data_IF_852204592533
#
_entry.id   IF_852204592533
#
_cell.length_a   1.000
_cell.length_b   1.000
_cell.length_c   1.000
_cell.angle_alpha   90.00
_cell.angle_beta   90.00
_cell.angle_gamma   90.00
#
_symmetry.space_group_name_H-M   'P 1'
#
loop_
_entity.id
_entity.type
_entity.pdbx_description
1 polymer ?
#
# COMPACT_ATOMS: atom_id res chain seq x y z
N UNK A 1 2.77 -16.56 -5.34
CA UNK A 1 3.83 -15.50 -4.17
C UNK A 1 3.51 -16.21 -2.93
N UNK A 2 4.12 -16.17 -2.01
CA UNK A 2 4.13 -17.18 -0.46
C UNK A 2 3.42 -16.04 0.45
N UNK A 3 3.22 -14.86 0.06
CA UNK A 3 2.99 -13.47 0.91
C UNK A 3 2.03 -12.68 0.58
N UNK A 4 1.15 -13.06 -1.03
CA UNK A 4 0.00 -11.69 -1.38
C UNK A 4 0.90 -11.01 -2.57
N UNK A 5 1.54 -11.64 -3.50
CA UNK A 5 1.74 -11.17 -4.57
C UNK A 5 2.13 -9.88 -4.21
N UNK A 6 2.90 -9.34 -6.06
CA UNK A 6 3.37 -8.10 -6.04
C UNK A 6 3.18 -6.95 -5.79
N UNK A 7 1.70 -7.07 -5.54
CA UNK A 7 0.73 -5.66 -5.12
C UNK A 7 0.86 -5.17 -4.20
N UNK A 8 1.66 -5.76 -2.72
CA UNK A 8 2.17 -5.08 -1.38
C UNK A 8 3.71 -5.45 -0.99
N UNK A 9 4.67 -6.07 -2.11
CA UNK A 9 5.83 -5.77 -1.92
C UNK A 9 6.65 -4.45 -1.75
N UNK A 10 6.59 -3.84 -1.33
CA UNK A 10 7.77 -2.53 -1.16
C UNK A 10 9.23 -2.08 -2.06
N UNK A 11 9.39 -1.47 -2.59
CA UNK A 11 10.83 -1.45 -3.26
C UNK A 11 11.99 -0.04 -2.64
N UNK A 12 13.01 -0.05 -2.57
CA UNK A 12 13.88 0.74 -2.15
C UNK A 12 15.56 0.28 -2.95
N UNK A 13 16.02 1.61 -3.62
CA UNK A 13 17.12 1.61 -4.42
C UNK A 13 17.94 2.02 -3.82
N UNK A 14 19.35 2.23 -2.74
CA UNK A 14 19.92 2.78 -1.66
C UNK A 14 21.51 2.73 -2.32
N UNK A 15 21.38 3.85 -2.74
CA UNK A 15 22.90 4.43 -3.27
C UNK A 15 23.64 5.17 -2.22
N UNK A 16 25.66 5.52 -2.44
CA UNK A 16 25.94 6.76 -1.37
C UNK A 16 25.41 8.12 -1.37
N UNK A 17 24.62 8.54 -2.37
CA UNK A 17 24.46 10.12 -2.10
C UNK A 17 22.99 10.72 -2.20
N UNK A 18 22.30 9.20 -2.34
CA UNK A 18 20.42 9.22 -2.53
C UNK A 18 20.09 7.84 -2.24
N UNK A 19 18.70 7.70 -1.82
CA UNK A 19 17.75 6.85 -1.84
C UNK A 19 16.50 6.85 -2.79
N UNK A 20 16.09 5.66 -3.45
CA UNK A 20 14.74 6.30 -3.97
C UNK A 20 13.78 4.44 -3.52
N UNK A 21 12.61 4.95 -3.23
CA UNK A 21 11.58 4.49 -2.68
C UNK A 21 10.40 4.19 -3.91
N UNK A 22 9.98 3.20 -4.31
CA UNK A 22 9.36 2.77 -5.69
C UNK A 22 8.06 1.47 -5.09
N UNK A 23 7.21 1.01 -5.82
CA UNK A 23 6.46 -0.26 -5.99
C UNK A 23 6.96 -0.55 -6.67
N UNK A 24 7.10 -2.12 -6.45
CA UNK A 24 7.59 -3.26 -7.30
C UNK A 24 6.90 -3.37 -8.15
N UNK A 25 6.04 -3.26 -8.42
CA UNK A 25 4.92 -4.00 -9.79
C UNK A 25 5.15 -2.77 -10.47
N UNK A 26 4.60 -3.43 -11.95
CA UNK A 26 4.49 -2.52 -13.70
C UNK A 26 3.43 -1.89 -13.41
N UNK A 27 3.52 -0.69 -14.53
CA UNK A 27 2.83 0.40 -14.47
C UNK A 27 0.66 -0.07 -14.72
N UNK A 28 0.82 -1.17 -14.77
CA UNK A 28 -0.54 -1.85 -15.19
C UNK A 28 -1.54 -0.67 -16.25
N UNK A 29 -0.97 -0.30 -17.56
CA UNK A 29 -1.66 0.72 -17.84
C UNK A 29 -3.40 0.27 -18.25
N UNK A 30 -3.50 -0.48 -18.11
CA UNK A 30 -5.29 -1.01 -18.78
C UNK A 30 -6.45 -0.62 -17.27
N UNK A 31 -5.15 -0.24 -16.14
CA UNK A 31 -6.11 0.52 -15.23
C UNK A 31 -5.96 2.12 -14.76
N UNK A 32 -4.69 2.59 -16.01
CA UNK A 32 -4.34 4.10 -15.63
C UNK A 32 -5.69 5.17 -15.29
N UNK A 33 -5.98 5.39 -14.39
CA UNK A 33 -7.28 6.67 -14.08
C UNK A 33 -8.35 6.04 -13.75
N UNK A 34 -8.33 4.48 -13.62
CA UNK A 34 -9.77 3.81 -12.98
C UNK A 34 -10.00 3.35 -11.38
N UNK A 35 -9.35 4.65 -10.70
CA UNK A 35 -8.96 4.05 -9.27
C UNK A 35 -9.26 2.91 -8.99
N UNK A 36 -8.68 1.82 -9.41
CA UNK A 36 -8.77 0.30 -9.25
C UNK A 36 -8.34 -0.38 -8.76
N UNK A 37 -6.33 0.03 -8.56
CA UNK A 37 -5.47 -0.86 -8.21
C UNK A 37 -5.20 -0.64 -6.97
N UNK A 38 -4.41 -1.28 -5.77
CA UNK A 38 -3.98 -1.55 -4.55
C UNK A 38 -2.60 -0.17 -4.37
N UNK A 39 -3.05 0.07 -3.56
CA UNK A 39 -1.30 0.85 -3.76
C UNK A 39 -1.04 0.77 -2.56
N UNK A 40 -1.02 0.06 -1.81
CA UNK A 40 -0.17 -0.50 -0.69
C UNK A 40 1.51 -1.20 -1.20
N UNK A 41 1.66 -1.07 -1.78
CA UNK A 41 3.23 -1.53 -2.52
C UNK A 41 4.15 0.16 -2.10
N UNK A 42 2.97 0.97 -3.11
CA UNK A 42 3.83 2.34 -3.03
C UNK A 42 4.21 2.78 -1.36
N UNK A 43 2.43 2.72 -0.66
CA UNK A 43 2.41 2.93 0.67
C UNK A 43 3.54 2.74 1.66
N UNK A 44 4.05 0.70 1.33
CA UNK A 44 5.13 0.58 2.58
C UNK A 44 6.59 0.72 1.70
N UNK A 45 6.49 1.15 0.68
CA UNK A 45 7.78 1.92 0.23
C UNK A 45 8.13 2.90 0.63
N UNK A 46 6.91 4.10 0.83
CA UNK A 46 7.06 5.02 1.62
C UNK A 46 7.34 5.04 3.46
N UNK A 47 7.17 4.02 4.08
CA UNK A 47 7.50 3.17 5.11
C UNK A 47 8.77 2.94 5.09
N UNK A 48 9.25 2.65 4.11
CA UNK A 48 10.77 2.11 4.33
C UNK A 48 11.64 3.25 4.57
N UNK A 49 10.84 4.57 3.39
CA UNK A 49 11.19 5.75 3.34
C UNK A 49 11.61 6.55 4.46
N UNK A 50 10.13 6.54 5.79
CA UNK A 50 10.46 7.11 6.87
C UNK A 50 11.34 6.31 7.63
N UNK A 51 11.60 4.98 7.41
CA UNK A 51 12.56 4.51 8.53
C UNK A 51 13.75 4.65 7.94
N UNK A 52 14.38 5.27 6.75
CA UNK A 52 15.60 5.65 6.40
C UNK A 52 15.72 6.69 6.68
N UNK A 53 14.59 7.67 6.86
CA UNK A 53 15.03 9.26 7.36
C UNK A 53 15.30 9.41 9.07
N UNK A 54 15.23 8.19 9.48
CA UNK A 54 15.04 8.06 11.17
C UNK A 54 13.78 8.58 11.61
N UNK A 55 13.03 8.26 11.01
CA UNK A 55 11.10 8.58 11.64
C UNK A 55 10.53 7.42 11.77
N UNK A 56 10.75 6.18 12.70
CA UNK A 56 10.67 5.45 13.12
C UNK A 56 8.95 5.28 13.87
N UNK A 57 8.42 6.47 14.38
CA UNK A 57 7.12 6.54 14.91
C UNK A 57 6.40 6.65 13.90
N UNK A 58 6.54 7.70 12.98
CA UNK A 58 5.92 7.67 11.50
C UNK A 58 5.66 6.18 10.68
N UNK A 59 6.29 5.48 10.57
CA UNK A 59 6.48 4.49 9.96
C UNK A 59 5.56 3.56 10.84
N UNK A 60 5.76 2.98 12.08
CA UNK A 60 5.15 2.23 12.41
C UNK A 60 3.34 2.79 12.46
N UNK A 61 2.91 3.75 12.53
CA UNK A 61 1.96 4.38 12.82
C UNK A 61 1.53 3.99 11.40
N UNK A 62 2.31 4.28 10.50
CA UNK A 62 1.57 3.87 8.66
C UNK A 62 1.79 2.56 8.86
N UNK A 63 2.64 1.61 9.07
CA UNK A 63 2.59 0.19 8.61
C UNK A 63 1.76 -0.32 9.85
N UNK A 64 1.24 0.10 10.76
CA UNK A 64 0.22 -0.58 11.18
C UNK A 64 -1.48 -0.34 10.69
N UNK A 65 -1.59 1.00 10.50
CA UNK A 65 -2.88 1.57 9.83
C UNK A 65 -2.97 0.69 8.57
N UNK A 66 -2.02 0.35 7.77
CA UNK A 66 -2.48 -0.30 6.24
C UNK A 66 -2.61 -2.27 7.13
N UNK A 67 -1.67 -2.32 8.01
CA UNK A 67 -2.09 -3.51 8.21
C UNK A 67 -3.81 -4.03 8.83
N UNK A 68 -4.00 -2.92 9.80
CA UNK A 68 -5.48 -3.50 10.07
C UNK A 68 -6.48 -2.93 9.02
N UNK A 69 -6.48 -2.28 8.03
CA UNK A 69 -7.09 -2.23 7.24
C UNK A 69 -7.35 -3.55 6.43
N UNK A 70 -6.22 -3.93 6.30
CA UNK A 70 -5.96 -5.25 5.57
C UNK A 70 -6.72 -6.30 6.17
N UNK A 71 -6.72 -6.42 7.39
CA UNK A 71 -6.87 -7.15 8.49
C UNK A 71 -8.71 -7.17 9.05
N UNK A 72 -9.34 -5.79 9.05
CA UNK A 72 -10.68 -5.38 8.32
C UNK A 72 -11.35 -6.03 7.67
N UNK A 73 -10.75 -5.64 5.84
CA UNK A 73 -11.00 -6.59 4.89
C UNK A 73 -12.00 -5.59 4.31
N UNK A 74 -12.54 -5.16 4.81
CA UNK A 74 -13.54 -3.85 4.30
C UNK A 74 -13.70 -3.01 3.41
N UNK A 75 -12.80 -1.87 3.54
CA UNK A 75 -12.29 -0.81 2.69
C UNK A 75 -10.90 -1.24 2.13
N UNK A 76 -11.14 -2.65 1.23
CA UNK A 76 -9.39 -3.21 0.78
C UNK A 76 -10.04 -3.26 -0.29
N UNK A 77 -9.23 -2.85 -1.64
CA UNK A 77 -9.08 -3.23 -3.37
C UNK A 77 -9.49 -4.27 -3.70
N UNK A 78 -10.20 -4.82 -5.22
CA UNK A 78 -10.45 -5.92 -6.05
C UNK A 78 -9.41 -7.04 -5.00
N UNK A 79 -8.07 -7.10 -5.74
CA UNK A 79 -7.29 -7.77 -5.34
C UNK A 79 -6.91 -8.32 -4.11
N UNK A 80 -7.30 -7.73 -2.98
CA UNK A 80 -7.19 -8.29 -1.56
C UNK A 80 -8.72 -8.95 -0.97
N UNK A 81 -9.61 -8.70 -1.47
CA UNK A 81 -11.15 -9.55 -1.35
C UNK A 81 -10.47 -10.93 -1.89
N UNK A 82 -11.50 -11.69 -0.85
CA UNK A 82 -11.93 -13.05 -1.61
C UNK A 82 -12.10 -13.53 -2.67
N UNK A 83 -12.46 -13.14 -3.66
CA UNK A 83 -13.24 -12.84 -4.84
C UNK A 83 -12.84 -11.81 -5.34
N UNK A 84 -12.26 -11.77 -6.79
CA UNK A 84 -11.78 -10.23 -7.45
C UNK A 84 -12.82 -9.55 -7.78
N UNK A 85 -14.38 -10.12 -7.93
CA UNK A 85 -15.27 -9.79 -8.28
C UNK A 85 -16.41 -9.20 -7.30
N UNK A 86 -16.10 -9.23 -6.16
CA UNK A 86 -17.03 -8.81 -4.96
C UNK A 86 -17.07 -7.26 -5.06
N UNK A 87 -18.04 -7.26 -5.53
CA UNK A 87 -19.13 -5.76 -5.60
C UNK A 87 -18.42 -4.75 -4.22
N UNK A 88 -18.04 -5.17 -3.13
CA UNK A 88 -17.52 -4.63 -1.69
C UNK A 88 -16.23 -3.56 -2.12
N UNK A 89 -15.74 -4.60 -3.11
CA UNK A 89 -14.17 -3.80 -3.42
C UNK A 89 -14.09 -1.85 -3.74
N UNK A 90 -13.17 -1.48 -2.36
CA UNK A 90 -13.30 0.07 -3.02
C UNK A 90 -12.12 0.67 -3.67
N UNK A 91 -12.01 1.84 -4.27
CA UNK A 91 -10.70 1.91 -5.49
C UNK A 91 -9.43 2.12 -4.16
N UNK A 92 -9.00 2.90 -4.88
CA UNK A 92 -7.52 3.10 -4.37
C UNK A 92 -7.67 4.39 -3.72
N UNK A 93 -7.99 5.42 -4.21
CA UNK A 93 -8.30 6.00 -3.15
C UNK A 93 -9.06 5.84 -1.99
N UNK A 94 -10.30 5.57 -2.05
CA UNK A 94 -10.67 4.75 -0.88
C UNK A 94 -10.13 3.96 0.20
N UNK A 95 -9.27 3.30 -0.43
CA UNK A 95 -8.33 2.47 0.34
C UNK A 95 -7.23 3.13 0.98
N UNK A 96 -6.95 4.86 0.35
CA UNK A 96 -5.87 5.14 1.44
C UNK A 96 -6.75 6.04 2.42
N UNK A 97 -7.59 6.73 2.19
CA UNK A 97 -8.65 7.33 2.98
C UNK A 97 -8.86 6.23 4.64
N UNK A 98 -9.14 4.84 4.44
CA UNK A 98 -9.48 3.94 5.65
C UNK A 98 -7.94 3.89 6.15
N UNK A 99 -6.80 4.31 5.12
CA UNK A 99 -5.49 4.19 6.17
C UNK A 99 -5.14 5.62 7.25
N UNK A 100 -5.52 6.33 6.23
CA UNK A 100 -5.97 7.80 6.82
C UNK A 100 -6.75 7.85 8.02
N UNK A 101 -7.97 7.43 8.45
CA UNK A 101 -8.72 7.16 8.79
C UNK A 101 -7.81 6.53 9.92
N UNK A 102 -7.51 5.23 9.90
CA UNK A 102 -7.30 4.43 10.82
C UNK A 102 -5.72 5.23 11.27
N UNK A 103 -4.82 5.49 10.60
CA UNK A 103 -4.00 6.65 11.35
C UNK A 103 -4.47 7.26 12.69
N UNK A 104 -5.47 8.32 12.32
CA UNK A 104 -5.74 9.56 13.21
C UNK A 104 -7.02 9.06 14.57
N UNK A 105 -7.18 7.27 14.71
CA UNK A 105 -7.85 6.68 15.80
C UNK A 105 -7.17 6.25 16.73
#
# INVERSE_FOLDING_TARGET
>A
GMIGGLGVAPGANIGTAAAMFEATHGSAPKYKGMNKVNPTALMLSGVLMLRHLDEPAAADRMEAAIAAVIAKGDRVTYDLKPTRDDPTAVGTSEFADAVIEEMSG
#
